data_IF_464443080582
#
_entry.id   IF_464443080582
#
_cell.length_a   1.000
_cell.length_b   1.000
_cell.length_c   1.000
_cell.angle_alpha   90.00
_cell.angle_beta   90.00
_cell.angle_gamma   90.00
#
_symmetry.space_group_name_H-M   'P 1'
#
loop_
_entity.id
_entity.type
_entity.pdbx_description
1 polymer ?
#
# COMPACT_ATOMS: atom_id res chain seq x y z
N UNK A 1 -57.76 -71.04 -3.55
CA UNK A 1 -56.87 -70.79 -4.21
C UNK A 1 -56.91 -69.22 -4.45
N UNK A 2 -56.37 -68.56 -4.66
CA UNK A 2 -56.13 -66.84 -4.84
C UNK A 2 -56.95 -65.73 -3.88
N UNK A 3 -56.26 -64.96 -3.32
CA UNK A 3 -54.33 -64.40 -3.31
C UNK A 3 -54.75 -62.72 -2.70
N UNK A 4 -54.04 -63.28 -1.53
CA UNK A 4 -53.78 -61.85 -0.89
C UNK A 4 -53.27 -60.71 -2.13
N UNK A 5 -53.79 -59.51 -2.12
CA UNK A 5 -53.03 -58.31 -2.45
C UNK A 5 -52.99 -57.60 -1.39
N UNK A 6 -52.30 -57.32 -0.76
CA UNK A 6 -52.01 -56.24 0.17
C UNK A 6 -50.70 -55.19 -0.14
N UNK A 7 -51.61 -53.89 -0.65
CA UNK A 7 -50.47 -52.97 -1.28
C UNK A 7 -49.81 -52.38 0.16
N UNK A 8 -48.77 -52.65 0.46
CA UNK A 8 -48.06 -52.01 1.32
C UNK A 8 -47.48 -50.54 0.42
N UNK A 9 -47.87 -49.22 0.76
CA UNK A 9 -47.49 -48.11 0.70
C UNK A 9 -45.96 -47.53 1.35
N UNK A 10 -44.60 -47.99 0.69
CA UNK A 10 -43.65 -47.78 1.67
C UNK A 10 -43.16 -45.99 1.49
N UNK A 11 -43.82 -45.36 2.40
CA UNK A 11 -42.87 -44.01 2.47
C UNK A 11 -41.66 -43.96 3.04
N UNK A 12 -40.48 -44.08 1.71
CA UNK A 12 -39.10 -43.77 1.53
C UNK A 12 -39.20 -42.25 2.35
N UNK A 13 -38.99 -42.11 4.14
CA UNK A 13 -38.67 -40.68 4.22
C UNK A 13 -36.92 -40.68 4.01
N UNK A 14 -36.84 -40.04 3.09
CA UNK A 14 -35.60 -39.38 2.23
C UNK A 14 -35.10 -38.42 3.09
N UNK A 15 -34.38 -38.25 4.31
CA UNK A 15 -34.23 -37.13 4.89
C UNK A 15 -32.52 -37.10 4.35
N UNK A 16 -32.59 -36.78 3.27
CA UNK A 16 -31.38 -35.84 2.75
C UNK A 16 -31.39 -34.73 3.93
N UNK A 17 -30.68 -34.91 4.10
CA UNK A 17 -29.91 -33.75 5.33
C UNK A 17 -29.24 -32.57 3.74
N UNK A 18 -30.01 -31.45 4.03
CA UNK A 18 -29.48 -30.16 2.75
C UNK A 18 -27.90 -29.41 3.04
N UNK A 19 -27.00 -29.57 1.95
CA UNK A 19 -26.12 -29.02 1.61
C UNK A 19 -24.38 -28.85 2.56
N UNK A 20 -23.80 -29.87 1.61
CA UNK A 20 -22.43 -29.89 2.16
C UNK A 20 -21.88 -28.32 1.47
N UNK A 21 -21.83 -26.85 2.27
CA UNK A 21 -21.58 -26.17 1.95
C UNK A 21 -19.80 -26.62 2.26
N UNK A 22 -19.08 -26.10 1.03
CA UNK A 22 -17.52 -26.41 1.11
C UNK A 22 -16.74 -26.07 2.19
N UNK A 23 -16.03 -26.98 2.96
CA UNK A 23 -15.10 -26.31 3.54
C UNK A 23 -14.78 -24.87 4.14
N UNK A 24 -14.19 -24.63 2.64
CA UNK A 24 -13.48 -23.09 2.67
C UNK A 24 -14.80 -22.01 3.22
N UNK A 25 -15.82 -22.21 2.51
CA UNK A 25 -16.80 -21.32 2.90
C UNK A 25 -17.64 -21.44 4.17
N UNK A 26 -17.62 -22.69 5.29
CA UNK A 26 -17.82 -22.53 6.70
C UNK A 26 -16.64 -21.67 7.06
N UNK A 27 -15.60 -21.81 6.39
CA UNK A 27 -14.38 -21.13 7.11
C UNK A 27 -14.29 -19.72 7.17
N UNK A 28 -14.57 -19.80 5.78
CA UNK A 28 -15.41 -17.89 5.31
C UNK A 28 -16.00 -17.02 6.26
N UNK A 29 -17.02 -18.36 6.74
CA UNK A 29 -18.33 -17.66 7.60
C UNK A 29 -18.19 -17.25 8.97
N UNK A 30 -17.00 -18.47 9.05
CA UNK A 30 -16.55 -18.46 11.39
C UNK A 30 -15.53 -17.03 10.70
N UNK A 31 -14.43 -16.97 10.20
CA UNK A 31 -14.00 -15.63 9.55
C UNK A 31 -14.86 -14.48 9.98
N UNK A 32 -15.82 -14.46 8.64
CA UNK A 32 -16.82 -13.29 9.55
C UNK A 32 -17.70 -12.87 10.17
N UNK A 33 -17.91 -14.16 11.10
CA UNK A 33 -18.27 -14.05 12.41
C UNK A 33 -17.23 -13.47 13.47
N UNK A 34 -16.05 -13.75 13.14
CA UNK A 34 -14.85 -13.19 14.11
C UNK A 34 -14.69 -12.28 14.09
N UNK A 35 -14.65 -11.73 12.43
CA UNK A 35 -14.88 -10.49 12.66
C UNK A 35 -15.77 -9.23 12.95
N UNK A 36 -16.99 -9.28 12.70
CA UNK A 36 -18.26 -9.18 13.11
C UNK A 36 -18.62 -8.72 14.88
N UNK A 37 -17.84 -9.95 15.16
CA UNK A 37 -18.02 -10.27 17.00
C UNK A 37 -17.37 -8.69 17.38
N UNK A 38 -15.93 -8.34 16.91
CA UNK A 38 -15.12 -7.53 17.42
C UNK A 38 -15.94 -6.19 16.59
N UNK A 39 -16.07 -5.99 15.52
CA UNK A 39 -16.90 -4.80 14.98
C UNK A 39 -18.21 -4.37 15.76
N UNK A 40 -19.03 -5.67 16.53
CA UNK A 40 -20.37 -5.01 16.35
C UNK A 40 -20.41 -5.06 18.43
N UNK A 41 -19.08 -6.07 19.15
CA UNK A 41 -19.40 -6.63 20.53
C UNK A 41 -20.24 -7.52 20.64
N UNK A 42 -20.48 -8.33 19.38
CA UNK A 42 -21.22 -9.60 19.59
C UNK A 42 -20.77 -10.85 19.80
N UNK A 43 -20.80 -10.96 21.59
CA UNK A 43 -20.38 -12.08 22.17
C UNK A 43 -20.94 -13.34 21.89
N UNK A 44 -22.25 -13.73 21.36
CA UNK A 44 -23.12 -14.68 20.09
C UNK A 44 -21.83 -15.00 18.95
N UNK A 45 -21.92 -14.24 18.05
CA UNK A 45 -20.73 -14.28 17.07
C UNK A 45 -19.77 -15.07 17.17
N UNK A 46 -18.88 -14.28 18.72
CA UNK A 46 -17.79 -14.41 19.31
C UNK A 46 -17.58 -15.91 19.22
N UNK A 47 -18.79 -16.92 20.06
CA UNK A 47 -18.40 -17.66 20.89
C UNK A 47 -18.53 -19.09 19.37
N UNK A 48 -19.45 -18.94 18.26
CA UNK A 48 -19.16 -19.79 17.38
C UNK A 48 -18.07 -19.65 16.34
N UNK A 49 -16.89 -18.52 16.66
CA UNK A 49 -15.88 -18.25 16.00
C UNK A 49 -14.61 -18.94 16.56
N UNK A 50 -14.40 -18.58 18.07
CA UNK A 50 -13.39 -19.27 18.35
C UNK A 50 -13.36 -20.25 19.24
N UNK A 51 -13.03 -20.99 19.16
CA UNK A 51 -12.58 -22.42 21.00
C UNK A 51 -12.25 -21.73 21.66
N UNK A 52 -12.77 -22.11 23.51
CA UNK A 52 -12.37 -22.00 24.30
C UNK A 52 -10.74 -21.77 24.74
N UNK A 53 -10.22 -23.06 24.32
CA UNK A 53 -8.67 -23.06 24.00
C UNK A 53 -7.88 -21.83 23.12
N UNK A 54 -8.37 -20.67 22.90
CA UNK A 54 -7.80 -19.76 22.13
C UNK A 54 -6.45 -19.36 22.96
N UNK A 55 -5.80 -19.64 21.47
CA UNK A 55 -4.45 -18.21 21.80
C UNK A 55 -3.83 -17.42 20.94
N UNK A 56 -4.29 -16.29 21.29
CA UNK A 56 -4.17 -15.37 20.55
C UNK A 56 -3.13 -14.47 20.74
N UNK A 57 -2.38 -13.91 20.17
CA UNK A 57 -1.15 -12.62 20.98
C UNK A 57 -0.58 -11.60 19.34
N UNK A 58 -0.35 -10.71 19.89
CA UNK A 58 0.39 -9.90 18.35
C UNK A 58 0.95 -8.52 18.70
N UNK A 59 1.25 -8.27 17.69
CA UNK A 59 2.07 -7.04 17.44
C UNK A 59 1.57 -5.69 17.58
N UNK A 60 2.18 -4.42 17.82
CA UNK A 60 1.74 -3.22 17.55
C UNK A 60 2.80 -2.44 16.94
N UNK A 61 2.47 -1.52 16.06
CA UNK A 61 3.76 -0.35 15.85
C UNK A 61 3.49 0.27 16.42
N UNK A 62 4.49 0.78 17.42
CA UNK A 62 4.92 2.09 18.09
C UNK A 62 5.02 3.30 17.34
N UNK A 63 4.43 3.97 17.71
CA UNK A 63 4.33 5.20 17.12
C UNK A 63 5.64 6.00 16.94
N UNK A 64 6.58 6.23 18.03
CA UNK A 64 7.80 6.57 18.03
C UNK A 64 9.27 5.93 17.55
N UNK A 65 9.11 4.62 17.89
CA UNK A 65 9.83 3.90 17.26
C UNK A 65 10.03 3.74 15.98
N UNK A 66 9.04 3.43 15.64
CA UNK A 66 8.22 2.89 13.70
C UNK A 66 8.55 1.29 13.88
N UNK A 67 8.51 1.12 15.07
CA UNK A 67 9.13 -0.83 14.67
C UNK A 67 7.74 -1.70 15.90
N UNK A 68 7.12 -2.37 15.02
CA UNK A 68 6.55 -4.05 15.77
C UNK A 68 6.75 -4.22 16.92
N UNK A 69 6.24 -4.20 17.87
CA UNK A 69 6.54 -4.74 19.33
C UNK A 69 5.79 -5.24 19.98
N UNK A 70 5.46 -6.58 20.84
CA UNK A 70 4.54 -7.22 21.49
C UNK A 70 3.45 -6.39 21.55
N UNK A 71 2.74 -7.00 21.79
CA UNK A 71 1.82 -5.88 22.31
C UNK A 71 0.58 -6.73 24.28
N UNK A 72 0.25 -7.71 23.25
CA UNK A 72 -0.48 -8.39 24.15
C UNK A 72 -0.91 -9.83 24.42
N UNK A 73 -1.07 -10.65 25.13
CA UNK A 73 -2.06 -11.90 24.59
C UNK A 73 -3.60 -12.31 25.32
N UNK A 74 -3.90 -12.56 24.49
CA UNK A 74 -5.78 -12.78 24.53
C UNK A 74 -6.18 -13.84 24.70
N UNK A 75 -6.41 -14.60 25.97
CA UNK A 75 -7.36 -15.76 26.17
C UNK A 75 -8.59 -15.33 24.98
N UNK A 76 -9.92 -16.47 25.13
CA UNK A 76 -11.08 -16.46 25.27
C UNK A 76 -12.19 -16.15 25.89
N UNK A 77 -11.26 -15.62 27.38
CA UNK A 77 -12.25 -15.11 28.39
C UNK A 77 -11.78 -13.79 27.94
N UNK A 78 -10.88 -12.94 27.98
CA UNK A 78 -9.86 -11.86 27.57
C UNK A 78 -10.86 -11.42 26.41
N UNK A 79 -10.96 -12.07 25.33
CA UNK A 79 -11.68 -11.90 23.95
C UNK A 79 -12.93 -11.66 24.13
N UNK A 80 -13.74 -12.48 25.19
CA UNK A 80 -15.22 -11.96 25.23
C UNK A 80 -15.48 -10.77 26.58
N UNK A 81 -14.70 -10.44 27.65
CA UNK A 81 -14.89 -9.38 28.06
C UNK A 81 -14.59 -8.15 27.08
N UNK A 82 -13.61 -8.46 26.27
CA UNK A 82 -13.05 -7.25 25.53
C UNK A 82 -14.47 -6.79 24.25
N UNK A 83 -14.82 -7.68 23.65
CA UNK A 83 -16.05 -7.54 22.98
C UNK A 83 -17.00 -7.05 23.44
N UNK A 84 -17.47 -7.31 24.85
CA UNK A 84 -18.41 -7.10 25.56
C UNK A 84 -18.55 -5.66 25.81
N UNK A 85 -17.08 -5.57 26.65
CA UNK A 85 -16.75 -4.07 26.85
C UNK A 85 -16.85 -2.93 25.74
N UNK A 86 -16.68 -3.00 24.42
CA UNK A 86 -17.02 -3.05 23.33
C UNK A 86 -18.16 -2.65 22.79
N UNK A 87 -19.61 -3.46 23.64
CA UNK A 87 -20.62 -3.04 22.82
C UNK A 87 -21.07 -2.16 24.35
N UNK A 88 -20.90 -2.59 25.27
CA UNK A 88 -21.16 -1.30 26.29
C UNK A 88 -20.76 -0.14 26.36
N UNK A 89 -19.32 0.02 25.91
CA UNK A 89 -19.04 1.35 25.50
C UNK A 89 -19.43 1.87 24.39
N UNK A 90 -20.50 1.31 23.58
CA UNK A 90 -20.57 1.60 22.60
C UNK A 90 -19.89 1.86 21.10
N UNK A 91 -18.95 1.30 20.97
CA UNK A 91 -17.70 1.63 20.30
C UNK A 91 -17.61 0.29 19.62
N UNK A 92 -18.88 0.44 18.39
CA UNK A 92 -19.12 -0.33 17.56
C UNK A 92 -18.55 0.00 16.04
N UNK A 93 -18.68 -0.53 14.64
CA UNK A 93 -18.30 -0.23 14.06
C UNK A 93 -18.57 -0.65 12.69
N UNK A 94 -19.16 -0.03 11.64
CA UNK A 94 -19.72 -0.46 10.40
C UNK A 94 -18.56 -0.29 9.32
N UNK A 95 -17.72 -0.74 8.45
CA UNK A 95 -16.88 -0.84 8.58
C UNK A 95 -16.54 -1.99 7.61
N UNK A 96 -16.92 -1.69 6.11
CA UNK A 96 -16.72 -3.16 5.28
C UNK A 96 -15.70 -2.16 4.24
N UNK A 97 -15.02 -1.40 4.52
CA UNK A 97 -13.75 -1.08 3.05
C UNK A 97 -12.63 -1.82 3.73
N UNK A 98 -11.85 -2.03 5.02
CA UNK A 98 -11.03 -2.52 5.62
C UNK A 98 -11.93 -3.93 5.73
N UNK A 99 -12.10 -5.40 5.28
CA UNK A 99 -12.70 -6.74 5.62
C UNK A 99 -12.29 -7.27 4.42
N UNK A 100 -11.60 -7.88 4.72
CA UNK A 100 -11.41 -9.50 3.82
C UNK A 100 -11.06 -10.63 4.52
N UNK A 101 -11.61 -11.52 3.95
CA UNK A 101 -11.10 -13.15 4.82
C UNK A 101 -9.93 -13.75 3.92
N UNK A 102 -9.29 -14.83 3.85
CA UNK A 102 -8.71 -15.42 2.80
C UNK A 102 -8.09 -16.26 3.77
N UNK A 103 -8.55 -17.63 2.79
CA UNK A 103 -7.99 -18.83 2.98
C UNK A 103 -7.06 -19.46 2.47
N UNK A 104 -5.58 -19.68 3.00
CA UNK A 104 -4.70 -20.00 2.67
C UNK A 104 -4.65 -21.30 2.22
N UNK A 105 -4.72 -22.48 3.47
CA UNK A 105 -4.94 -23.76 3.31
C UNK A 105 -5.82 -24.52 3.87
N UNK A 106 -5.82 -25.51 3.31
CA UNK A 106 -7.24 -26.78 4.19
C UNK A 106 -7.12 -28.03 4.35
N UNK A 107 -6.88 -29.07 5.31
CA UNK A 107 -6.12 -29.49 5.52
C UNK A 107 -7.56 -30.84 6.10
N UNK A 108 -7.77 -32.00 6.52
CA UNK A 108 -9.18 -32.92 6.34
C UNK A 108 -9.13 -32.42 7.91
N UNK A 109 -8.53 -31.93 9.05
CA UNK A 109 -9.35 -31.35 10.36
C UNK A 109 -8.68 -30.30 10.70
N UNK A 110 -7.67 -29.43 10.32
CA UNK A 110 -7.08 -27.96 10.00
C UNK A 110 -7.05 -26.85 8.83
N UNK A 111 -7.16 -25.71 9.17
CA UNK A 111 -6.99 -25.23 8.47
C UNK A 111 -6.11 -23.27 8.28
N UNK A 112 -5.46 -22.93 7.52
CA UNK A 112 -4.63 -21.42 7.70
C UNK A 112 -5.55 -20.48 6.77
N UNK A 113 -5.50 -19.69 7.62
CA UNK A 113 -6.58 -17.82 7.09
C UNK A 113 -5.93 -17.08 7.23
N UNK A 114 -5.93 -15.99 6.86
CA UNK A 114 -5.90 -14.45 6.91
C UNK A 114 -6.75 -14.11 6.99
N UNK A 115 -7.14 -12.78 7.82
CA UNK A 115 -8.26 -11.91 8.20
C UNK A 115 -7.48 -10.27 8.18
N UNK A 116 -7.79 -9.76 7.34
CA UNK A 116 -7.66 -7.94 7.62
C UNK A 116 -9.21 -7.39 7.42
N UNK A 117 -8.46 -6.75 8.77
CA UNK A 117 -9.79 -5.40 9.80
C UNK A 117 -9.18 -4.21 9.55
N UNK A 118 -9.90 -3.06 10.64
CA UNK A 118 -9.52 -2.06 10.60
C UNK A 118 -8.12 -2.51 11.86
N UNK A 119 -8.47 -3.26 12.77
CA UNK A 119 -7.07 -3.42 13.71
C UNK A 119 -5.89 -3.67 12.89
N UNK A 120 -6.02 -4.20 11.80
CA UNK A 120 -4.62 -4.99 11.53
C UNK A 120 -4.85 -6.35 10.25
N UNK A 121 -3.91 -7.41 10.39
CA UNK A 121 -3.63 -8.73 10.11
C UNK A 121 -3.51 -9.34 11.01
N UNK A 122 -4.82 -10.36 10.79
CA UNK A 122 -4.48 -11.51 11.14
C UNK A 122 -4.07 -12.93 10.91
N UNK A 123 -3.15 -14.02 11.28
CA UNK A 123 -3.21 -15.32 10.66
C UNK A 123 -3.37 -15.98 11.51
N UNK A 124 -4.46 -17.00 10.97
CA UNK A 124 -5.31 -17.80 11.82
C UNK A 124 -5.09 -18.84 11.50
N UNK A 125 -5.35 -20.29 12.41
CA UNK A 125 -5.40 -21.43 12.74
C UNK A 125 -6.71 -22.19 13.19
N UNK A 126 -7.40 -22.44 12.46
CA UNK A 126 -8.40 -23.19 12.69
C UNK A 126 -8.85 -24.78 12.92
N UNK A 127 -9.70 -25.39 13.45
CA UNK A 127 -9.79 -26.73 13.61
C UNK A 127 -11.10 -27.35 13.35
N UNK A 128 -11.63 -28.33 12.97
CA UNK A 128 -13.28 -28.48 12.54
C UNK A 128 -13.32 -30.00 13.55
N UNK A 129 -13.99 -29.51 14.69
CA UNK A 129 -14.87 -30.66 15.48
C UNK A 129 -16.37 -31.14 15.09
N UNK A 130 -16.65 -31.78 15.08
CA UNK A 130 -18.12 -32.37 14.54
C UNK A 130 -18.50 -31.88 13.42
N UNK A 131 -17.65 -31.28 12.74
CA UNK A 131 -18.15 -30.43 11.07
C UNK A 131 -18.15 -29.50 11.51
N UNK A 132 -17.68 -28.81 12.60
CA UNK A 132 -17.92 -27.44 12.52
C UNK A 132 -16.43 -26.68 12.68
N UNK A 133 -16.13 -25.76 11.69
CA UNK A 133 -14.93 -24.86 11.62
C UNK A 133 -14.27 -23.98 12.66
N UNK A 134 -13.90 -23.68 13.70
CA UNK A 134 -13.52 -22.90 15.04
C UNK A 134 -12.24 -22.57 14.88
N UNK A 135 -11.49 -21.09 15.23
CA UNK A 135 -10.37 -20.47 15.22
C UNK A 135 -9.89 -20.91 16.75
N UNK A 136 -8.47 -21.50 16.55
CA UNK A 136 -8.03 -22.32 17.64
C UNK A 136 -6.58 -20.73 18.29
N UNK A 137 -5.89 -20.70 16.79
CA UNK A 137 -4.72 -19.60 16.99
C UNK A 137 -4.97 -18.55 16.41
N UNK A 138 -4.57 -17.50 16.49
CA UNK A 138 -4.74 -15.92 16.23
C UNK A 138 -2.67 -15.34 16.48
N UNK A 139 -2.59 -15.09 15.36
CA UNK A 139 -0.92 -14.22 15.45
C UNK A 139 -1.38 -13.12 14.78
N UNK A 140 -1.39 -11.67 15.16
CA UNK A 140 -2.11 -10.41 14.78
C UNK A 140 -0.99 -9.47 14.98
N UNK A 141 -1.32 -8.47 13.76
CA UNK A 141 -0.23 -7.54 13.78
C UNK A 141 -1.09 -5.90 13.45
N UNK A 142 -1.18 -5.07 14.00
CA UNK A 142 -1.59 -4.16 13.78
C UNK A 142 -0.55 -2.21 13.53
N UNK A 143 -1.03 -1.12 13.65
CA UNK A 143 -2.79 -1.28 13.06
C UNK A 143 -2.63 -1.62 11.58
N UNK A 144 -3.52 -1.36 11.18
CA UNK A 144 -3.49 -1.81 9.27
C UNK A 144 -2.58 -0.71 8.69
N UNK A 145 -1.27 -1.43 7.86
CA UNK A 145 -0.87 -0.45 6.78
C UNK A 145 -1.21 -1.20 5.70
N UNK A 146 -2.45 -0.68 5.11
CA UNK A 146 -2.50 -0.99 3.50
C UNK A 146 -0.92 -0.73 2.69
N UNK A 147 -0.82 -2.52 2.25
CA UNK A 147 0.41 -2.56 1.31
C UNK A 147 0.30 -1.61 0.22
N UNK A 148 1.64 -0.88 0.12
CA UNK A 148 1.93 0.43 -0.92
C UNK A 148 1.65 -0.82 -2.26
N UNK A 149 1.12 -0.78 -2.62
CA UNK A 149 1.30 -1.86 -4.31
C UNK A 149 2.37 -1.01 -4.99
N UNK A 150 3.73 -1.31 -5.23
CA UNK A 150 4.77 -0.57 -5.72
C UNK A 150 4.07 -0.86 -7.39
N UNK A 151 3.20 0.38 -7.73
CA UNK A 151 3.23 0.61 -9.22
C UNK A 151 4.22 1.48 -9.92
N UNK A 152 4.27 0.96 -11.12
CA UNK A 152 5.52 1.77 -12.34
C UNK A 152 5.26 2.54 -11.48
N UNK A 153 6.32 3.72 -11.55
CA UNK A 153 6.91 5.35 -11.51
C UNK A 153 7.99 5.47 -12.24
N UNK A 154 7.85 6.43 -13.43
CA UNK A 154 8.75 7.35 -14.28
C UNK A 154 9.51 8.58 -13.64
N UNK A 155 10.96 9.05 -13.29
CA UNK A 155 11.11 10.16 -12.71
C UNK A 155 11.95 10.48 -14.04
N UNK A 156 11.97 11.62 -14.73
CA UNK A 156 12.56 12.62 -15.36
C UNK A 156 13.52 13.48 -14.50
N UNK A 157 14.40 13.19 -14.60
CA UNK A 157 15.30 14.82 -13.60
C UNK A 157 16.60 15.00 -14.34
N UNK A 158 16.06 16.75 -14.63
CA UNK A 158 16.88 17.29 -15.28
C UNK A 158 17.62 18.30 -14.49
N UNK A 159 18.63 19.31 -14.50
CA UNK A 159 19.00 20.55 -13.72
C UNK A 159 18.72 21.23 -15.00
N UNK A 160 18.07 22.86 -13.76
CA UNK A 160 17.63 23.84 -14.58
C UNK A 160 18.66 23.91 -15.30
N UNK A 161 18.16 25.24 -16.68
CA UNK A 161 18.91 25.76 -17.50
C UNK A 161 19.96 26.61 -17.31
N UNK A 162 20.59 27.32 -18.29
CA UNK A 162 21.53 28.80 -18.32
C UNK A 162 21.29 29.49 -17.56
N UNK A 163 21.72 29.84 -16.55
CA UNK A 163 21.27 31.18 -15.21
C UNK A 163 21.97 32.68 -15.50
N UNK A 164 21.45 33.60 -15.73
CA UNK A 164 22.17 34.71 -15.41
C UNK A 164 23.52 35.01 -13.98
N UNK A 165 24.49 34.93 -14.66
CA UNK A 165 26.18 35.08 -14.18
C UNK A 165 26.29 36.68 -14.19
N UNK A 166 25.90 37.65 -14.66
CA UNK A 166 26.50 38.92 -14.77
C UNK A 166 26.84 39.20 -13.49
N UNK A 167 25.88 39.14 -12.11
CA UNK A 167 25.98 39.69 -10.92
C UNK A 167 26.08 38.63 -10.00
N UNK A 168 27.26 38.60 -9.77
CA UNK A 168 28.27 37.07 -8.74
C UNK A 168 27.15 37.41 -7.49
N UNK A 169 26.83 38.49 -7.13
CA UNK A 169 26.16 38.53 -5.75
C UNK A 169 24.70 37.90 -5.56
N UNK A 170 24.23 37.86 -6.67
CA UNK A 170 22.88 37.49 -6.87
C UNK A 170 22.62 36.25 -6.68
N UNK A 171 21.96 35.55 -5.79
CA UNK A 171 21.69 34.27 -4.95
C UNK A 171 20.52 33.38 -5.74
N UNK A 172 19.60 34.45 -6.79
CA UNK A 172 18.57 33.82 -6.97
C UNK A 172 18.29 34.68 -8.66
N UNK A 173 19.14 34.04 -9.20
CA UNK A 173 19.29 34.60 -10.90
C UNK A 173 18.36 34.23 -11.48
N UNK A 174 17.95 34.09 -12.56
CA UNK A 174 16.52 34.23 -13.80
C UNK A 174 17.66 33.26 -14.63
N UNK A 175 17.14 33.13 -15.46
CA UNK A 175 17.54 32.26 -16.74
C UNK A 175 18.13 33.18 -17.59
N UNK A 176 19.20 33.12 -18.51
CA UNK A 176 19.18 33.39 -19.76
C UNK A 176 18.01 33.95 -20.72
N UNK A 177 18.93 34.23 -21.85
CA UNK A 177 17.86 33.87 -23.10
C UNK A 177 17.81 32.52 -23.45
N UNK A 178 19.30 31.93 -23.64
CA UNK A 178 19.98 30.62 -24.02
C UNK A 178 18.94 29.47 -23.37
N UNK A 179 18.99 30.00 -21.65
CA UNK A 179 18.26 29.41 -20.90
C UNK A 179 16.90 29.09 -21.20
N UNK A 180 16.17 29.91 -21.09
CA UNK A 180 14.68 30.24 -22.18
C UNK A 180 14.71 29.60 -22.74
N UNK A 181 15.73 29.50 -24.11
CA UNK A 181 15.12 28.56 -25.55
C UNK A 181 15.51 26.96 -25.03
N UNK A 182 16.51 26.60 -24.08
CA UNK A 182 16.70 25.70 -23.44
C UNK A 182 15.49 24.66 -22.29
N UNK A 183 14.83 25.47 -21.75
CA UNK A 183 13.45 25.43 -20.77
C UNK A 183 12.31 25.27 -21.86
N UNK A 184 12.50 25.86 -23.09
CA UNK A 184 11.10 25.40 -24.16
C UNK A 184 11.33 24.36 -24.77
N UNK A 185 12.57 23.99 -24.91
CA UNK A 185 13.35 22.78 -25.73
C UNK A 185 13.27 21.29 -24.94
N UNK A 186 13.41 21.57 -23.95
CA UNK A 186 12.59 20.64 -22.67
C UNK A 186 11.32 20.28 -23.15
N UNK A 187 10.57 21.58 -22.88
CA UNK A 187 9.19 21.05 -23.04
C UNK A 187 8.87 20.24 -24.25
N UNK A 188 9.41 20.66 -25.65
CA UNK A 188 9.28 19.87 -26.90
C UNK A 188 9.86 18.67 -26.71
N UNK A 189 11.06 18.63 -26.26
CA UNK A 189 11.66 16.96 -26.16
C UNK A 189 10.79 15.82 -25.39
N UNK A 190 10.16 16.78 -24.53
CA UNK A 190 9.65 15.72 -23.69
C UNK A 190 7.90 15.71 -23.58
N UNK A 191 7.42 16.55 -25.30
CA UNK A 191 5.96 17.00 -25.43
C UNK A 191 4.93 15.62 -25.41
N UNK A 192 5.65 14.31 -25.43
CA UNK A 192 4.85 12.78 -25.45
C UNK A 192 4.86 12.20 -24.14
N UNK A 193 5.89 13.18 -23.51
CA UNK A 193 5.15 12.07 -21.94
C UNK A 193 4.68 13.18 -20.87
N UNK A 194 3.54 12.24 -21.46
CA UNK A 194 2.20 12.83 -19.84
C UNK A 194 2.71 12.80 -18.66
N UNK A 195 3.46 14.04 -17.85
CA UNK A 195 3.56 14.13 -16.69
C UNK A 195 1.88 14.24 -16.12
N UNK A 196 2.47 13.50 -14.17
CA UNK A 196 1.07 13.29 -13.54
C UNK A 196 1.90 15.00 -12.17
N UNK A 197 2.81 14.81 -12.19
CA UNK A 197 3.39 16.52 -11.59
C UNK A 197 4.70 16.82 -12.09
N UNK A 198 4.80 17.79 -12.01
CA UNK A 198 6.28 18.83 -11.98
C UNK A 198 6.88 19.07 -10.76
N UNK A 199 8.35 18.74 -10.92
CA UNK A 199 8.44 19.45 -8.84
C UNK A 199 10.17 20.21 -9.35
N UNK A 200 10.24 21.22 -8.68
CA UNK A 200 11.22 22.35 -8.93
C UNK A 200 12.06 22.74 -7.54
N UNK A 201 12.56 22.84 -7.54
CA UNK A 201 13.03 23.91 -6.29
C UNK A 201 12.58 25.34 -6.44
N UNK A 202 12.79 25.79 -5.14
CA UNK A 202 12.11 27.50 -5.24
C UNK A 202 12.77 28.58 -5.33
N UNK A 203 14.06 28.33 -6.69
CA UNK A 203 15.13 29.11 -7.43
C UNK A 203 14.28 29.53 -8.28
N UNK A 204 14.16 31.01 -9.09
CA UNK A 204 13.87 31.41 -10.46
C UNK A 204 14.39 30.71 -11.72
N UNK A 205 15.92 30.22 -11.91
CA UNK A 205 16.25 29.18 -12.69
C UNK A 205 15.38 28.35 -12.57
N UNK A 206 15.33 26.65 -11.90
CA UNK A 206 14.51 26.12 -11.57
C UNK A 206 13.30 26.09 -12.24
N UNK A 207 12.76 26.98 -11.29
CA UNK A 207 11.01 27.32 -11.58
C UNK A 207 10.99 27.86 -13.42
N UNK A 208 11.51 28.91 -14.18
CA UNK A 208 11.60 29.05 -15.63
C UNK A 208 12.34 27.63 -16.26
N UNK A 209 13.07 27.01 -15.99
CA UNK A 209 13.28 25.98 -16.61
C UNK A 209 12.26 25.17 -16.47
N UNK A 210 11.20 24.76 -15.42
CA UNK A 210 10.36 23.24 -15.09
C UNK A 210 9.34 24.04 -15.67
N UNK A 211 8.58 25.43 -15.89
CA UNK A 211 7.23 26.07 -15.96
C UNK A 211 6.73 25.64 -17.89
N UNK A 212 7.69 25.17 -18.73
CA UNK A 212 7.46 25.28 -20.12
C UNK A 212 6.74 23.92 -20.27
N UNK A 213 7.13 23.13 -19.19
CA UNK A 213 7.00 21.68 -19.38
C UNK A 213 5.60 21.15 -19.06
N UNK A 214 5.89 22.38 -17.13
CA UNK A 214 4.23 22.25 -16.78
C UNK A 214 3.21 22.42 -17.13
N UNK A 215 3.41 23.82 -18.14
CA UNK A 215 2.06 24.42 -18.64
C UNK A 215 1.87 23.88 -19.88
N UNK A 216 2.49 23.11 -20.53
CA UNK A 216 2.15 22.08 -21.77
C UNK A 216 1.69 20.52 -21.14
N UNK A 217 1.54 20.39 -19.91
CA UNK A 217 0.88 19.07 -19.28
C UNK A 217 -0.71 19.65 -18.35
N UNK A 218 -0.37 21.60 -18.51
CA UNK A 218 -1.66 21.64 -17.39
C UNK A 218 -1.42 21.07 -16.04
N UNK A 219 -0.33 21.46 -15.78
CA UNK A 219 -0.01 21.25 -14.31
C UNK A 219 0.82 22.40 -13.49
N UNK A 220 0.69 22.59 -12.19
CA UNK A 220 1.07 23.70 -11.43
C UNK A 220 2.55 23.11 -10.73
N UNK A 221 3.48 23.73 -10.25
CA UNK A 221 4.78 23.59 -9.94
C UNK A 221 4.66 23.14 -8.37
N UNK A 222 5.13 21.94 -8.33
CA UNK A 222 5.20 21.09 -6.93
C UNK A 222 6.70 21.73 -6.15
N UNK A 223 6.95 22.04 -5.31
CA UNK A 223 8.24 22.64 -4.71
C UNK A 223 8.57 21.41 -3.97
N UNK A 224 9.81 21.48 -3.65
CA UNK A 224 10.56 20.66 -2.87
C UNK A 224 11.33 21.08 -2.20
N UNK A 225 12.41 21.00 -1.41
CA UNK A 225 13.57 21.15 -0.75
C UNK A 225 14.25 20.35 -1.02
N UNK A 226 15.65 20.70 -1.69
CA UNK A 226 16.72 19.81 -1.86
C UNK A 226 17.98 19.73 -0.52
N UNK A 227 17.80 20.26 0.46
CA UNK A 227 18.68 19.81 1.29
C UNK A 227 17.95 18.97 2.60
N UNK A 228 16.61 18.93 2.50
CA UNK A 228 15.92 18.36 3.62
C UNK A 228 14.62 17.04 2.81
N UNK A 229 14.92 16.46 1.89
CA UNK A 229 14.25 15.73 0.93
C UNK A 229 14.12 14.16 1.33
N UNK A 230 12.96 13.97 2.13
CA UNK A 230 13.05 12.36 2.59
C UNK A 230 12.17 11.71 1.36
N UNK A 231 13.37 10.65 0.34
CA UNK A 231 13.43 10.35 -0.40
C UNK A 231 12.17 8.95 -0.64
N UNK A 232 12.05 8.64 0.33
CA UNK A 232 10.98 7.41 0.27
C UNK A 232 9.41 7.53 0.52
N UNK A 233 9.22 8.83 1.58
CA UNK A 233 8.01 9.79 0.99
C UNK A 233 7.80 10.27 -0.14
N UNK A 234 8.85 10.97 -0.85
CA UNK A 234 8.35 11.45 -1.95
C UNK A 234 8.37 9.85 -3.28
N UNK A 235 8.89 8.81 -2.93
CA UNK A 235 8.52 7.48 -3.33
C UNK A 235 6.98 6.70 -3.31
N UNK A 236 6.87 7.18 -2.25
CA UNK A 236 4.99 6.83 -1.66
C UNK A 236 4.04 7.73 -2.57
N UNK A 237 4.55 9.36 -2.49
CA UNK A 237 3.64 9.89 -2.78
C UNK A 237 3.59 9.81 -3.94
N UNK A 238 4.34 9.66 -5.03
CA UNK A 238 4.79 10.00 -6.73
C UNK A 238 4.40 7.91 -7.55
N UNK A 239 4.32 7.36 -6.03
CA UNK A 239 4.24 6.20 -6.28
C UNK A 239 2.80 5.79 -7.70
N UNK A 240 3.51 4.91 -9.10
CA UNK A 240 2.59 5.00 -10.17
C UNK A 240 2.23 6.03 -10.78
N UNK A 241 3.55 7.55 -10.31
CA UNK A 241 3.03 8.26 -11.67
C UNK A 241 4.33 8.67 -12.19
N UNK A 242 4.08 9.56 -13.16
CA UNK A 242 5.38 9.83 -14.17
C UNK A 242 5.56 11.33 -13.65
N UNK A 243 6.96 12.00 -13.38
CA UNK A 243 7.14 13.02 -12.68
C UNK A 243 8.58 13.89 -13.09
N UNK A 244 8.16 14.93 -13.57
CA UNK A 244 9.82 15.62 -14.08
C UNK A 244 10.24 16.00 -12.85
N UNK A 245 11.21 15.94 -12.17
CA UNK A 245 12.00 16.69 -11.47
C UNK A 245 13.37 17.44 -12.43
N UNK A 246 12.75 19.10 -10.89
CA UNK A 246 14.18 20.26 -11.99
C UNK A 246 15.07 20.62 -10.76
N UNK A 247 16.15 20.03 -10.62
CA UNK A 247 17.34 20.23 -9.73
C UNK A 247 18.37 21.21 -9.92
N UNK A 248 19.97 20.49 -9.44
CA UNK A 248 21.16 21.58 -9.48
C UNK A 248 21.41 20.73 -9.79
N UNK A 249 22.62 20.95 -10.50
CA UNK A 249 24.68 20.11 -10.60
C UNK A 249 24.68 19.35 -9.16
N UNK A 250 24.70 19.71 -8.43
CA UNK A 250 24.76 18.78 -7.33
C UNK A 250 23.85 17.81 -6.57
N UNK A 251 22.57 18.27 -6.86
CA UNK A 251 21.03 17.54 -6.28
C UNK A 251 20.06 17.26 -7.16
N UNK A 252 20.71 17.19 -8.72
CA UNK A 252 19.83 16.09 -9.39
C UNK A 252 20.57 14.42 -10.17
N UNK A 253 21.92 14.89 -9.25
CA UNK A 253 22.49 13.32 -8.75
C UNK A 253 22.14 12.64 -7.67
N UNK A 254 22.01 13.44 -6.73
CA UNK A 254 22.09 12.95 -5.48
C UNK A 254 20.55 12.20 -5.55
N UNK A 255 19.87 13.11 -5.70
CA UNK A 255 18.03 12.68 -6.37
C UNK A 255 18.32 11.48 -6.73
N UNK A 256 18.32 11.32 -7.85
CA UNK A 256 18.94 10.20 -8.80
C UNK A 256 19.16 8.74 -8.33
N UNK A 257 20.38 9.14 -7.59
CA UNK A 257 21.01 8.20 -6.76
C UNK A 257 19.92 7.62 -5.81
N UNK A 258 19.51 8.51 -4.82
CA UNK A 258 18.57 8.57 -3.87
C UNK A 258 17.50 7.87 -4.68
N UNK A 259 16.65 7.91 -5.41
CA UNK A 259 15.69 6.81 -6.11
C UNK A 259 16.06 5.79 -6.59
N UNK A 260 17.23 5.31 -6.88
CA UNK A 260 17.14 4.14 -7.34
C UNK A 260 17.86 3.48 -5.88
N UNK A 261 18.96 3.92 -5.15
CA UNK A 261 19.29 2.99 -3.32
C UNK A 261 20.68 2.76 -3.97
N UNK A 262 21.28 3.74 -5.34
CA UNK A 262 22.74 3.45 -4.97
C UNK A 262 23.58 4.34 -5.73
N UNK A 263 24.60 4.35 -5.67
CA UNK A 263 25.36 6.06 -5.37
C UNK A 263 26.43 5.67 -7.53
N UNK A 264 25.24 5.64 -8.31
CA UNK A 264 25.94 5.20 -9.06
C UNK A 264 26.19 6.85 -10.28
N UNK A 265 25.36 7.73 -9.89
CA UNK A 265 25.96 9.15 -10.76
C UNK A 265 26.65 9.82 -9.49
N UNK A 266 27.78 10.62 -10.37
CA UNK A 266 28.51 11.27 -9.79
C UNK A 266 27.83 12.79 -10.29
N UNK A 267 28.23 14.08 -8.84
CA UNK A 267 28.07 15.21 -9.24
C UNK A 267 28.41 15.70 -10.56
N UNK A 268 27.64 16.55 -11.57
CA UNK A 268 28.12 16.58 -12.64
C UNK A 268 28.31 18.38 -12.61
N UNK A 269 29.68 18.61 -13.51
CA UNK A 269 29.98 20.28 -13.75
C UNK A 269 28.78 21.19 -13.94
N UNK A 270 29.03 22.44 -13.65
CA UNK A 270 28.57 23.39 -13.21
C UNK A 270 27.86 24.00 -14.65
N UNK A 271 28.67 23.86 -15.88
CA UNK A 271 28.24 24.21 -17.21
C UNK A 271 27.47 23.27 -18.25
N UNK A 272 26.98 21.89 -17.22
CA UNK A 272 26.45 20.94 -17.84
C UNK A 272 24.78 21.18 -17.69
N UNK A 273 23.85 21.49 -18.90
CA UNK A 273 22.59 21.96 -18.46
C UNK A 273 21.45 20.55 -19.26
N UNK A 274 22.37 20.02 -20.07
CA UNK A 274 22.14 18.90 -21.38
C UNK A 274 21.71 17.42 -20.52
N UNK A 275 21.85 17.33 -19.06
CA UNK A 275 21.81 15.71 -18.93
C UNK A 275 20.46 15.43 -18.47
N UNK A 276 19.37 14.12 -19.18
CA UNK A 276 18.18 13.80 -18.72
C UNK A 276 18.91 12.45 -18.29
N UNK A 277 18.50 12.52 -16.90
CA UNK A 277 18.56 10.87 -15.87
C UNK A 277 16.85 10.96 -16.25
N UNK A 278 16.68 9.50 -16.69
CA UNK A 278 15.52 8.66 -16.05
C UNK A 278 15.52 7.77 -15.49
N UNK A 279 14.27 7.27 -14.64
CA UNK A 279 14.54 6.65 -13.25
C UNK A 279 13.24 5.44 -13.57
N UNK A 280 13.23 4.71 -14.08
CA UNK A 280 12.02 3.33 -13.55
C UNK A 280 12.12 2.70 -12.52
N UNK A 281 11.03 3.17 -11.24
CA UNK A 281 10.75 1.93 -10.42
C UNK A 281 9.48 1.56 -10.44
N UNK A 282 9.73 -0.11 -10.27
CA UNK A 282 8.65 -1.23 -10.06
C UNK A 282 8.45 -2.28 -8.92
N UNK A 283 7.64 -2.80 -8.91
CA UNK A 283 7.71 -3.85 -7.92
C UNK A 283 9.17 -4.64 -8.13
N UNK A 284 9.69 -5.10 -9.21
CA UNK A 284 10.35 -6.24 -9.38
C UNK A 284 12.03 -5.92 -9.61
N UNK A 285 11.78 -4.23 -9.97
CA UNK A 285 13.03 -3.24 -10.52
C UNK A 285 13.19 -1.80 -10.40
N UNK A 286 14.82 -1.26 -10.33
CA UNK A 286 14.66 -0.27 -10.48
C UNK A 286 16.18 -0.08 -11.50
N UNK A 287 15.90 0.69 -12.45
CA UNK A 287 16.60 1.28 -13.61
C UNK A 287 16.98 2.43 -13.93
N UNK A 288 17.72 2.77 -14.21
CA UNK A 288 18.31 4.28 -14.61
C UNK A 288 19.02 4.33 -15.81
N UNK A 289 18.77 5.52 -16.49
CA UNK A 289 19.19 5.76 -17.51
C UNK A 289 20.01 7.31 -17.42
N UNK A 290 21.03 7.75 -18.51
CA UNK A 290 21.30 8.98 -18.47
C UNK A 290 21.48 9.14 -20.35
N UNK A 291 21.02 10.54 -20.48
CA UNK A 291 20.87 10.88 -22.00
C UNK A 291 21.64 12.10 -21.90
N UNK A 292 22.27 12.23 -22.98
CA UNK A 292 23.07 13.94 -23.25
C UNK A 292 22.11 14.47 -24.24
N UNK A 293 21.02 15.84 -23.96
CA UNK A 293 19.77 15.96 -24.73
C UNK A 293 20.73 17.64 -25.09
N UNK A 294 21.45 17.69 -26.52
CA UNK A 294 22.06 18.98 -26.86
C UNK A 294 20.88 20.11 -27.13
#
# INVERSE_FOLDING_TARGET
>A
MKSFLTALLLMLSISIYAQNTSDKTQIETTLNNYIDAFYKGDTTKLKLAIKPRLNKFGYWKNKESGNYEYYAHMSYEKAMEFVQKMKDEGKTRDENKIRNVEVLDIGNHVASAKVTAAWGIDYVQLSKDNGQWMIEQVIWEGPYEKAVTQKTSTYYLIRHAEKDQSDKSNRNPHLTEKGIERAKNWSNILKDVKFNAVYSTDYHRTKETATPTASANNLELKFYDPRNMNIENFKKDTNGKTVLIVGHSNTTPIFTNGLIGEKKYKMIDESNNANLYIVTISKDSKTSMLLKVD
#
